data_IF_731992487795
#
_entry.id   IF_731992487795
#
_cell.length_a   1.000
_cell.length_b   1.000
_cell.length_c   1.000
_cell.angle_alpha   90.00
_cell.angle_beta   90.00
_cell.angle_gamma   90.00
#
_symmetry.space_group_name_H-M   'P 1'
#
loop_
_entity.id
_entity.type
_entity.pdbx_description
1 polymer ?
#
# COMPACT_ATOMS: atom_id res chain seq x y z
N UNK A 1 5.26 17.18 -11.48
CA UNK A 1 5.80 15.56 -11.57
C UNK A 1 5.75 15.25 -10.57
N UNK A 2 4.56 13.83 -10.55
CA UNK A 2 4.47 13.02 -9.53
C UNK A 2 5.34 11.97 -9.32
N UNK A 3 6.23 11.78 -8.27
CA UNK A 3 7.05 10.92 -7.74
C UNK A 3 6.07 9.74 -7.77
N UNK A 4 6.61 8.47 -9.19
CA UNK A 4 5.56 7.57 -8.95
C UNK A 4 5.77 6.67 -7.62
N UNK A 5 4.46 6.51 -7.15
CA UNK A 5 4.63 5.76 -5.03
C UNK A 5 4.71 4.00 -6.01
N UNK A 6 4.30 3.65 -6.82
CA UNK A 6 4.81 2.57 -7.13
C UNK A 6 6.10 1.66 -7.32
N UNK A 7 7.34 3.29 -7.73
CA UNK A 7 8.71 3.03 -8.23
C UNK A 7 9.43 2.80 -6.85
N UNK A 8 9.39 3.60 -5.69
CA UNK A 8 9.21 3.60 -4.80
C UNK A 8 9.06 2.73 -3.46
N UNK A 9 7.32 2.25 -3.92
CA UNK A 9 6.89 0.52 -3.36
C UNK A 9 7.68 -0.45 -3.51
N UNK A 10 8.23 -0.20 -5.04
CA UNK A 10 8.97 -1.80 -5.27
C UNK A 10 9.94 -1.78 -4.45
N UNK A 11 10.51 -0.62 -4.79
CA UNK A 11 12.43 -0.70 -4.06
C UNK A 11 12.25 -1.03 -2.80
N UNK A 12 11.42 -0.13 -2.12
CA UNK A 12 11.31 -0.26 -0.62
C UNK A 12 11.14 -1.68 0.05
N UNK A 13 10.38 -2.07 -0.82
CA UNK A 13 9.99 -3.56 -0.33
C UNK A 13 11.22 -4.79 -0.55
N UNK A 14 11.67 -4.85 -1.87
CA UNK A 14 12.59 -5.10 -1.73
C UNK A 14 14.10 -5.07 -1.24
N UNK A 15 14.58 -3.59 -0.70
CA UNK A 15 15.64 -3.51 0.31
C UNK A 15 15.09 -3.72 1.82
N UNK A 16 13.90 -3.98 2.09
CA UNK A 16 13.47 -4.36 3.63
C UNK A 16 13.34 -5.84 3.46
N UNK A 17 13.45 -6.25 2.29
CA UNK A 17 13.30 -7.88 2.58
C UNK A 17 14.64 -8.54 2.23
N UNK A 18 15.50 -7.54 1.61
CA UNK A 18 16.97 -8.12 1.35
C UNK A 18 17.78 -7.54 2.53
N UNK A 19 18.04 -6.53 2.89
CA UNK A 19 18.28 -6.20 4.77
C UNK A 19 18.12 -6.99 5.79
N UNK A 20 16.96 -7.20 5.70
CA UNK A 20 16.13 -8.31 6.77
C UNK A 20 16.67 -9.93 6.44
N UNK A 21 16.75 -9.95 5.26
CA UNK A 21 17.08 -11.51 5.08
C UNK A 21 19.11 -11.53 5.44
N UNK A 22 19.83 -10.32 5.33
CA UNK A 22 21.03 -10.47 5.29
C UNK A 22 21.37 -10.55 6.40
N UNK A 23 20.55 -9.65 7.58
CA UNK A 23 20.74 -9.46 9.05
C UNK A 23 20.16 -11.28 9.68
N UNK A 24 19.27 -11.81 9.03
CA UNK A 24 19.24 -13.34 9.87
C UNK A 24 20.44 -14.09 9.05
N UNK A 25 20.99 -13.63 8.08
CA UNK A 25 21.82 -14.66 7.38
C UNK A 25 23.73 -14.41 8.04
N UNK A 26 23.37 -13.40 8.92
CA UNK A 26 24.68 -13.40 9.50
C UNK A 26 24.79 -14.19 10.79
N UNK A 27 23.68 -14.33 11.62
CA UNK A 27 23.61 -15.37 12.36
C UNK A 27 23.26 -16.60 12.51
N UNK A 28 23.06 -16.99 10.95
CA UNK A 28 22.48 -18.77 10.64
C UNK A 28 23.89 -19.51 10.49
N UNK A 29 23.79 -21.11 11.59
CA UNK A 29 24.44 -21.39 11.40
C UNK A 29 23.88 -23.20 10.38
N UNK A 30 23.01 -23.16 10.14
CA UNK A 30 22.45 -24.14 9.28
C UNK A 30 23.16 -24.29 8.18
N UNK A 31 23.04 -25.85 7.95
CA UNK A 31 23.98 -26.29 6.85
C UNK A 31 23.40 -25.92 5.43
N UNK A 32 24.14 -24.97 4.77
CA UNK A 32 23.56 -24.28 3.64
C UNK A 32 23.07 -23.05 3.21
N UNK A 33 22.76 -22.79 4.71
CA UNK A 33 22.33 -21.83 5.06
C UNK A 33 20.25 -22.16 4.93
N UNK A 34 19.96 -23.15 4.98
CA UNK A 34 18.30 -23.76 5.03
C UNK A 34 17.55 -22.78 5.66
N UNK A 35 17.79 -22.15 7.02
CA UNK A 35 17.24 -21.74 7.64
C UNK A 35 16.90 -20.21 6.97
N UNK A 36 18.12 -19.76 6.54
CA UNK A 36 18.08 -18.03 5.66
C UNK A 36 16.95 -18.30 4.49
N UNK A 37 16.95 -19.64 3.70
CA UNK A 37 16.05 -19.93 2.57
C UNK A 37 14.78 -19.80 3.20
N UNK A 38 14.63 -20.40 4.31
CA UNK A 38 13.18 -20.50 4.89
C UNK A 38 12.68 -19.36 5.41
N UNK A 39 13.59 -18.41 6.03
CA UNK A 39 13.06 -17.11 6.23
C UNK A 39 12.53 -16.37 5.34
N UNK A 40 13.62 -16.20 4.34
CA UNK A 40 13.29 -15.77 2.83
C UNK A 40 12.07 -15.71 2.14
N UNK A 41 11.80 -17.10 2.38
CA UNK A 41 10.47 -17.57 1.87
C UNK A 41 9.29 -16.70 2.34
N UNK A 42 9.30 -17.15 3.59
CA UNK A 42 8.10 -16.22 4.56
C UNK A 42 8.38 -14.91 4.52
N UNK A 43 9.44 -14.15 4.38
CA UNK A 43 9.49 -12.63 4.17
C UNK A 43 8.69 -12.07 2.56
N UNK A 44 9.00 -12.94 2.00
CA UNK A 44 8.24 -12.90 0.34
C UNK A 44 6.93 -13.07 0.36
N UNK A 45 6.08 -14.26 1.50
CA UNK A 45 4.59 -14.13 0.91
C UNK A 45 4.08 -12.95 2.35
N UNK A 46 4.75 -12.24 3.14
CA UNK A 46 4.31 -10.95 4.39
C UNK A 46 4.25 -9.85 2.92
N UNK A 47 4.95 -9.92 2.24
CA UNK A 47 5.58 -8.76 1.31
C UNK A 47 4.03 -8.79 0.57
N UNK A 48 4.35 -10.05 -0.30
CA UNK A 48 2.61 -9.90 -0.88
C UNK A 48 1.09 -9.91 -0.44
N UNK A 49 1.32 -10.23 0.92
CA UNK A 49 0.54 -10.37 1.83
C UNK A 49 0.06 -8.88 2.08
N UNK A 50 0.79 -7.89 2.56
CA UNK A 50 1.03 -6.24 2.67
C UNK A 50 0.42 -5.54 1.51
N UNK A 51 1.15 -6.04 0.38
CA UNK A 51 0.65 -5.30 -1.06
C UNK A 51 -0.98 -5.80 -1.15
N UNK A 52 -1.58 -6.76 -1.19
CA UNK A 52 -2.91 -7.55 -1.22
C UNK A 52 -3.77 -6.76 -0.04
N UNK A 53 -3.35 -6.84 1.63
CA UNK A 53 -3.76 -5.89 2.80
C UNK A 53 -4.34 -4.70 2.43
N UNK A 54 -3.15 -3.65 1.66
CA UNK A 54 -2.92 -2.30 1.62
C UNK A 54 -4.31 -2.13 0.62
N UNK A 55 -4.34 -3.09 -0.84
CA UNK A 55 -5.24 -2.82 -1.81
C UNK A 55 -6.89 -3.14 -1.37
N UNK A 56 -7.15 -3.81 -0.73
CA UNK A 56 -8.58 -4.28 0.15
C UNK A 56 -8.69 -3.17 0.98
N UNK A 57 -8.11 -2.32 1.68
CA UNK A 57 -8.16 -1.73 3.00
C UNK A 57 -8.42 -0.26 1.76
N UNK A 58 -7.83 0.38 0.76
CA UNK A 58 -7.54 1.05 -0.02
C UNK A 58 -9.41 0.89 -0.36
N UNK A 59 -9.76 0.16 -0.76
CA UNK A 59 -10.83 -0.59 -1.77
C UNK A 59 -12.03 -0.26 -0.78
N UNK A 60 -11.67 -0.73 0.19
CA UNK A 60 -13.09 -0.57 1.72
C UNK A 60 -13.30 0.89 1.76
N UNK A 61 -12.17 1.72 1.90
CA UNK A 61 -12.47 3.24 2.60
C UNK A 61 -13.07 3.73 1.91
N UNK A 62 -12.56 3.83 0.13
CA UNK A 62 -13.16 4.24 -0.72
C UNK A 62 -14.92 3.98 -1.23
N UNK A 63 -15.07 3.05 -0.83
CA UNK A 63 -16.32 2.23 -1.13
C UNK A 63 -17.04 3.13 0.55
N UNK A 64 -16.56 3.10 1.44
CA UNK A 64 -16.80 3.59 2.86
C UNK A 64 -17.37 5.42 2.80
N UNK A 65 -16.57 5.58 1.63
CA UNK A 65 -16.80 7.14 1.01
C UNK A 65 -17.51 7.67 0.17
N UNK A 66 -17.40 6.61 -0.60
CA UNK A 66 -18.83 6.78 -1.77
C UNK A 66 -19.88 6.58 -1.16
N UNK A 67 -20.62 5.89 0.35
CA UNK A 67 -21.52 5.31 0.87
C UNK A 67 -21.42 6.69 1.82
N UNK A 68 -20.79 7.32 2.33
CA UNK A 68 -21.29 8.92 3.09
C UNK A 68 -21.92 9.68 2.27
N UNK A 69 -23.22 9.90 2.62
CA UNK A 69 -24.01 11.24 2.40
C UNK A 69 -23.33 12.50 1.82
N UNK A 70 -23.01 12.77 0.63
CA UNK A 70 -21.92 13.70 0.21
C UNK A 70 -22.12 14.69 0.72
N UNK A 71 -21.33 15.75 1.36
CA UNK A 71 -21.05 16.97 2.32
C UNK A 71 -21.67 18.05 1.84
N UNK A 72 -21.22 18.32 0.28
CA UNK A 72 -21.53 19.41 -0.90
C UNK A 72 -22.50 19.11 -1.16
N UNK A 73 -23.79 18.58 -1.33
CA UNK A 73 -25.30 18.29 -0.88
C UNK A 73 -25.87 19.77 0.08
N UNK A 74 -25.27 19.71 1.04
CA UNK A 74 -25.60 20.52 2.02
C UNK A 74 -25.47 22.13 1.35
N UNK A 75 -24.69 22.32 0.44
CA UNK A 75 -24.73 23.78 -0.20
C UNK A 75 -25.90 24.20 -0.94
N UNK A 76 -26.90 25.36 -0.56
CA UNK A 76 -27.76 25.48 -1.45
C UNK A 76 -27.00 25.87 -2.96
N UNK A 77 -27.68 25.42 -3.73
CA UNK A 77 -27.48 25.21 -5.25
C UNK A 77 -27.79 27.20 -5.35
N UNK A 78 -26.37 28.05 -5.97
CA UNK A 78 -26.85 29.36 -6.43
C UNK A 78 -27.91 29.01 -7.27
N UNK A 79 -28.99 30.12 -7.08
CA UNK A 79 -30.04 30.08 -8.17
C UNK A 79 -29.71 31.06 -9.03
N UNK A 80 -29.94 30.43 -10.43
CA UNK A 80 -28.75 31.69 -11.83
C UNK A 80 -29.39 33.21 -11.80
N UNK A 81 -28.65 33.78 -11.44
CA UNK A 81 -27.97 35.15 -12.11
C UNK A 81 -29.11 34.94 -13.19
N UNK A 82 -30.52 35.38 -13.44
CA UNK A 82 -31.58 35.63 -14.34
C UNK A 82 -30.39 36.83 -15.44
N UNK A 83 -29.86 36.38 -16.71
CA UNK A 83 -29.35 37.51 -17.43
C UNK A 83 -30.95 38.23 -17.59
N UNK A 84 -30.16 39.77 -17.21
CA UNK A 84 -30.89 40.66 -18.09
C UNK A 84 -31.09 41.15 -19.22
N UNK A 85 -31.70 41.23 -19.83
CA UNK A 85 -31.85 41.53 -20.96
C UNK A 85 -31.58 43.16 -21.49
#
# INVERSE_FOLDING_TARGET
RSTDLNWYTKRASLAAVYSATMLYWLDDQSEGSEATWDFLRRRMDDVVASIKMRRTAQARVMKAVENLPNPLNLLPRQPGRKRRA
#
